data_IF_798707103659
#
_entry.id   IF_798707103659
#
_cell.length_a   1.000
_cell.length_b   1.000
_cell.length_c   1.000
_cell.angle_alpha   90.00
_cell.angle_beta   90.00
_cell.angle_gamma   90.00
#
_symmetry.space_group_name_H-M   'P 1'
#
loop_
_entity.id
_entity.type
_entity.pdbx_description
1 polymer ?
#
# COMPACT_ATOMS: atom_id res chain seq x y z
N UNK A 1 -16.69 -42.93 -36.02
CA UNK A 1 -17.35 -42.02 -35.53
C UNK A 1 -17.27 -41.60 -33.80
N UNK A 2 -17.49 -42.44 -33.50
CA UNK A 2 -17.18 -41.87 -31.61
C UNK A 2 -15.31 -41.81 -31.51
N UNK A 3 -14.68 -42.68 -32.33
CA UNK A 3 -13.22 -42.36 -31.74
C UNK A 3 -13.18 -40.80 -31.88
N UNK A 4 -13.12 -40.47 -33.70
CA UNK A 4 -13.29 -38.60 -33.50
C UNK A 4 -13.95 -37.72 -32.72
N UNK A 5 -14.80 -38.04 -32.02
CA UNK A 5 -15.38 -37.65 -30.80
C UNK A 5 -14.63 -37.39 -29.66
N UNK A 6 -14.20 -38.62 -29.23
CA UNK A 6 -13.51 -38.55 -28.05
C UNK A 6 -12.34 -38.02 -27.82
N UNK A 7 -11.67 -38.03 -28.81
CA UNK A 7 -10.21 -37.25 -29.53
C UNK A 7 -10.46 -35.59 -29.50
N UNK A 8 -11.81 -35.12 -30.17
CA UNK A 8 -12.15 -33.79 -29.96
C UNK A 8 -12.44 -33.15 -28.70
N UNK A 9 -13.11 -34.20 -27.73
CA UNK A 9 -13.37 -34.15 -26.32
C UNK A 9 -12.06 -33.75 -25.84
N UNK A 10 -11.23 -34.73 -25.99
CA UNK A 10 -9.60 -34.68 -24.81
C UNK A 10 -9.17 -33.32 -25.88
N UNK A 11 -8.90 -32.90 -27.06
CA UNK A 11 -8.47 -32.02 -27.07
C UNK A 11 -8.68 -30.63 -26.34
N UNK A 12 -10.60 -30.73 -25.97
CA UNK A 12 -11.24 -29.59 -25.59
C UNK A 12 -10.82 -29.50 -24.02
N UNK A 13 -10.68 -30.28 -23.48
CA UNK A 13 -10.29 -30.54 -22.11
C UNK A 13 -8.94 -30.32 -21.91
N UNK A 14 -7.92 -30.60 -22.67
CA UNK A 14 -6.92 -30.03 -22.13
C UNK A 14 -6.59 -28.66 -22.91
N UNK A 15 -7.29 -28.26 -23.91
CA UNK A 15 -7.03 -26.70 -23.86
C UNK A 15 -7.87 -25.98 -22.38
N UNK A 16 -8.60 -26.28 -22.03
CA UNK A 16 -9.43 -25.84 -20.82
C UNK A 16 -8.49 -25.89 -19.73
N UNK A 17 -7.85 -27.13 -19.76
CA UNK A 17 -7.05 -27.44 -17.75
C UNK A 17 -5.33 -26.36 -18.31
N UNK A 18 -5.45 -26.00 -19.72
CA UNK A 18 -4.35 -25.15 -19.81
C UNK A 18 -4.20 -23.63 -19.39
N UNK A 19 -5.91 -23.78 -19.90
CA UNK A 19 -6.45 -22.12 -19.90
C UNK A 19 -6.62 -21.91 -18.37
N UNK A 20 -7.36 -22.70 -16.95
CA UNK A 20 -7.22 -23.18 -16.07
C UNK A 20 -5.77 -22.62 -15.24
N UNK A 21 -4.98 -23.66 -15.82
CA UNK A 21 -3.66 -23.36 -15.37
C UNK A 21 -2.76 -21.92 -15.54
N UNK A 22 -2.71 -21.47 -16.55
CA UNK A 22 -2.43 -19.90 -16.53
C UNK A 22 -3.02 -18.76 -15.54
N UNK A 23 -4.47 -19.13 -16.03
CA UNK A 23 -5.10 -17.89 -15.40
C UNK A 23 -4.90 -18.21 -13.79
N UNK A 24 -4.46 -19.56 -13.05
CA UNK A 24 -4.22 -19.76 -11.64
C UNK A 24 -2.67 -19.20 -11.40
N UNK A 25 -1.73 -19.43 -12.54
CA UNK A 25 -0.34 -18.88 -12.40
C UNK A 25 -0.37 -17.30 -12.39
N UNK A 26 -1.35 -16.57 -13.16
CA UNK A 26 -1.09 -15.18 -12.98
C UNK A 26 -1.65 -14.85 -12.14
N UNK A 27 -2.58 -15.43 -11.02
CA UNK A 27 -3.34 -14.99 -9.91
C UNK A 27 -2.37 -15.03 -8.67
N UNK A 28 -1.58 -16.45 -9.03
CA UNK A 28 -0.66 -16.77 -7.95
C UNK A 28 0.47 -15.29 -7.94
N UNK A 29 0.81 -15.14 -8.77
CA UNK A 29 2.11 -14.17 -9.41
C UNK A 29 1.59 -12.79 -8.59
N UNK A 30 0.38 -12.44 -8.86
CA UNK A 30 0.06 -11.32 -8.64
C UNK A 30 -0.26 -11.56 -6.66
N UNK A 31 -0.77 -12.26 -6.62
CA UNK A 31 -1.12 -12.65 -4.97
C UNK A 31 0.32 -12.46 -4.49
N UNK A 32 1.10 -13.49 -4.91
CA UNK A 32 2.70 -13.11 -3.68
C UNK A 32 2.99 -11.68 -4.37
N UNK A 33 3.09 -11.06 -5.26
CA UNK A 33 3.71 -9.71 -5.07
C UNK A 33 2.93 -8.30 -4.27
N UNK A 34 1.72 -8.91 -4.91
CA UNK A 34 0.92 -7.76 -3.73
C UNK A 34 1.25 -8.36 -2.12
N UNK A 35 1.15 -9.31 -1.59
CA UNK A 35 1.17 -9.95 -0.28
C UNK A 35 2.79 -10.01 -0.15
N UNK A 36 4.02 -9.51 -0.57
CA UNK A 36 5.19 -9.42 -0.03
C UNK A 36 5.75 -8.16 -0.70
N UNK A 37 5.25 -7.32 -1.14
CA UNK A 37 5.47 -5.82 -1.99
C UNK A 37 6.37 -5.44 -1.04
N UNK A 38 6.39 -5.05 0.41
CA UNK A 38 6.95 -4.59 2.12
C UNK A 38 8.67 -5.61 1.66
N UNK A 39 8.10 -6.44 1.62
CA UNK A 39 9.68 -7.44 1.46
C UNK A 39 10.42 -7.38 0.28
N UNK A 40 10.13 -7.33 -0.93
CA UNK A 40 10.89 -6.60 -2.68
C UNK A 40 11.08 -5.36 -2.40
N UNK A 41 10.32 -4.15 -1.75
CA UNK A 41 10.82 -2.92 -1.98
C UNK A 41 11.43 -2.87 -1.27
N UNK A 42 12.18 -3.21 -0.20
CA UNK A 42 13.58 -3.09 0.73
C UNK A 42 14.40 -3.44 -0.07
N UNK A 43 14.58 -4.94 -1.01
CA UNK A 43 15.35 -5.19 -1.45
C UNK A 43 15.93 -4.69 -2.88
N UNK A 44 14.86 -3.00 -2.96
CA UNK A 44 15.72 -2.43 -4.20
C UNK A 44 16.24 -1.13 -3.59
N UNK A 45 16.83 -0.85 -4.44
CA UNK A 45 18.19 0.73 -4.00
C UNK A 45 16.91 1.76 -4.41
N UNK A 46 16.82 2.76 -3.74
CA UNK A 46 15.83 3.98 -3.66
C UNK A 46 16.55 5.29 -2.98
N UNK A 47 15.99 6.37 -3.47
CA UNK A 47 16.59 8.19 -2.60
C UNK A 47 16.72 7.66 -0.88
N UNK A 48 17.65 8.09 -0.58
CA UNK A 48 18.24 8.12 0.91
C UNK A 48 16.42 9.03 1.82
N UNK A 49 15.86 9.97 0.66
CA UNK A 49 14.52 10.54 1.36
C UNK A 49 13.06 9.89 0.99
N UNK A 50 13.09 8.50 0.54
CA UNK A 50 12.03 7.95 0.17
C UNK A 50 12.14 6.85 1.28
N UNK A 51 10.80 6.64 1.40
CA UNK A 51 10.03 5.44 2.30
C UNK A 51 9.04 4.22 1.12
N UNK A 52 9.32 4.15 0.36
CA UNK A 52 8.77 3.50 -0.72
C UNK A 52 8.06 2.16 -0.14
N UNK A 53 8.09 1.97 1.46
CA UNK A 53 8.14 0.35 1.99
C UNK A 53 6.51 0.95 2.52
N UNK A 54 6.24 1.98 2.88
CA UNK A 54 4.74 2.51 3.31
C UNK A 54 4.16 2.83 1.78
N UNK A 55 4.31 3.60 0.85
CA UNK A 55 3.80 3.50 -0.26
C UNK A 55 3.14 1.92 -0.59
N UNK A 56 4.01 1.08 -0.75
CA UNK A 56 3.49 -0.55 -1.22
C UNK A 56 2.71 -1.27 0.36
N UNK A 57 2.89 -0.92 0.88
CA UNK A 57 2.20 -1.01 2.17
C UNK A 57 0.50 -0.65 1.68
N UNK A 58 0.45 0.39 1.68
CA UNK A 58 -0.99 1.43 2.04
C UNK A 58 -1.74 0.52 0.19
N UNK A 59 -0.52 0.69 -0.84
CA UNK A 59 -1.37 -0.16 -2.27
C UNK A 59 -1.14 -1.45 -2.32
N UNK A 60 -1.54 -2.03 -1.36
CA UNK A 60 -1.93 -3.40 -1.11
C UNK A 60 -2.14 -3.86 0.10
N UNK A 61 -2.78 -2.91 1.27
CA UNK A 61 -3.19 -3.10 2.21
C UNK A 61 -4.10 -4.49 2.74
N UNK A 62 -5.14 -4.54 1.36
CA UNK A 62 -5.80 -5.74 1.44
C UNK A 62 -5.24 -7.24 1.38
N UNK A 63 -4.27 -7.41 0.83
CA UNK A 63 -3.10 -8.23 0.72
C UNK A 63 -2.74 -9.21 1.52
N UNK A 64 -1.91 -7.60 2.77
CA UNK A 64 -1.18 -7.53 3.89
C UNK A 64 -1.40 -8.47 5.50
N UNK A 65 -0.55 -9.05 6.03
CA UNK A 65 -0.80 -9.08 7.36
C UNK A 65 -1.35 -7.66 7.98
N UNK A 66 -2.61 -8.02 8.49
CA UNK A 66 -3.28 -6.69 9.19
C UNK A 66 -3.65 -7.04 10.77
N UNK A 67 -1.79 -6.64 11.99
CA UNK A 67 -1.79 -7.04 12.85
C UNK A 67 -2.64 -6.62 14.09
N UNK A 68 -3.72 -7.39 14.95
CA UNK A 68 -4.24 -6.84 16.05
C UNK A 68 -3.77 -5.90 16.62
N UNK A 69 -3.88 -4.80 16.92
CA UNK A 69 -3.89 -3.68 17.61
C UNK A 69 -4.53 -2.43 18.45
N UNK A 70 -4.67 -2.44 19.71
CA UNK A 70 -5.67 -1.83 19.91
C UNK A 70 -5.97 -0.53 19.14
N UNK A 71 -6.84 0.22 18.79
CA UNK A 71 -7.36 1.35 18.29
C UNK A 71 -6.90 1.41 16.71
N UNK A 72 -6.52 0.56 16.23
CA UNK A 72 -6.54 0.46 14.91
C UNK A 72 -7.20 -0.49 13.86
N UNK A 73 -7.73 0.34 12.70
CA UNK A 73 -8.69 -0.66 12.13
C UNK A 73 -8.11 -0.62 10.46
N UNK A 74 -8.03 -1.33 9.63
CA UNK A 74 -7.78 -1.58 8.20
C UNK A 74 -8.57 -1.85 7.23
N UNK A 75 -10.17 -1.25 7.46
CA UNK A 75 -10.78 -0.97 6.24
C UNK A 75 -11.00 -0.16 5.88
N UNK A 76 -11.16 -0.10 4.38
CA UNK A 76 -11.42 1.03 3.08
C UNK A 76 -12.71 1.87 3.96
N UNK A 77 -12.74 2.87 4.10
CA UNK A 77 -13.91 3.50 4.17
C UNK A 77 -13.83 4.92 2.60
N UNK A 78 -14.87 4.84 2.10
CA UNK A 78 -15.31 5.59 1.07
C UNK A 78 -13.98 5.67 0.28
N UNK A 79 -13.47 5.46 -0.75
CA UNK A 79 -12.65 6.18 -1.08
C UNK A 79 -11.30 6.54 -0.51
N UNK A 80 -10.78 6.12 0.64
CA UNK A 80 -9.76 6.02 1.10
C UNK A 80 -9.45 4.47 1.69
N UNK A 81 -8.17 3.78 1.43
CA UNK A 81 -7.66 2.59 1.98
C UNK A 81 -6.31 3.31 2.99
N UNK A 82 -5.89 2.34 3.93
CA UNK A 82 -4.97 2.31 4.71
C UNK A 82 -5.48 2.23 6.32
N UNK A 83 -4.74 2.54 7.37
CA UNK A 83 -4.85 2.55 8.70
C UNK A 83 -5.53 3.54 9.46
N UNK A 84 -6.35 3.09 9.89
CA UNK A 84 -6.99 4.54 10.70
C UNK A 84 -7.07 4.16 12.30
N UNK A 85 -7.43 4.93 13.17
CA UNK A 85 -7.28 5.06 14.35
C UNK A 85 -9.22 4.48 14.51
N UNK A 86 -9.24 3.97 15.66
CA UNK A 86 -10.91 3.88 16.20
C UNK A 86 -11.80 5.27 16.33
N UNK A 87 -11.31 6.11 16.20
CA UNK A 87 -11.94 7.80 16.37
C UNK A 87 -11.98 8.26 15.03
N UNK A 88 -11.79 7.71 14.19
CA UNK A 88 -11.60 8.11 12.87
C UNK A 88 -13.41 8.55 12.26
N UNK A 89 -14.05 9.04 11.68
CA UNK A 89 -15.46 9.51 11.27
C UNK A 89 -15.54 10.17 10.24
N UNK A 90 -16.20 9.93 9.02
CA UNK A 90 -16.45 10.14 8.00
C UNK A 90 -17.67 10.88 7.79
N UNK A 91 -18.05 11.96 8.26
CA UNK A 91 -19.81 12.61 8.46
C UNK A 91 -19.66 13.57 7.40
N UNK A 92 -20.61 13.47 6.29
CA UNK A 92 -21.05 14.38 5.16
C UNK A 92 -20.47 13.98 4.35
N UNK A 93 -19.29 13.49 3.84
CA UNK A 93 -18.11 13.87 2.88
C UNK A 93 -16.76 14.63 3.60
N UNK A 94 -16.90 15.13 4.45
CA UNK A 94 -15.84 15.93 5.34
C UNK A 94 -15.17 14.88 6.51
N UNK A 95 -14.23 14.74 6.33
CA UNK A 95 -13.26 13.90 7.35
C UNK A 95 -13.14 14.92 8.59
N UNK A 96 -13.95 14.28 9.69
CA UNK A 96 -13.56 14.98 11.10
C UNK A 96 -12.37 14.35 12.10
N UNK A 97 -11.57 14.66 11.99
CA UNK A 97 -9.98 14.31 12.35
C UNK A 97 -10.70 14.36 14.38
N UNK A 98 -10.44 13.34 14.88
CA UNK A 98 -10.30 14.01 15.82
C UNK A 98 -8.66 13.70 16.11
N UNK A 99 -7.83 14.93 16.61
CA UNK A 99 -6.72 15.38 17.16
C UNK A 99 -5.96 14.52 17.65
N UNK A 100 -6.26 13.38 18.09
CA UNK A 100 -5.29 12.78 19.57
C UNK A 100 -4.42 11.33 18.90
N UNK A 101 -4.88 10.90 17.16
CA UNK A 101 -3.92 9.91 17.25
C UNK A 101 -3.82 9.91 15.67
N UNK A 102 -2.61 9.46 15.21
CA UNK A 102 -1.96 9.68 14.02
C UNK A 102 -2.93 8.18 12.82
N UNK A 103 -3.01 8.90 11.81
CA UNK A 103 -3.70 8.26 10.75
C UNK A 103 -2.78 8.26 9.50
N UNK A 104 -2.49 7.35 8.57
CA UNK A 104 -2.30 7.07 7.73
C UNK A 104 -2.79 6.09 6.30
N UNK A 105 -3.02 6.90 5.54
CA UNK A 105 -3.68 6.63 4.45
C UNK A 105 -3.47 7.05 3.29
N UNK A 106 -4.38 6.32 2.32
CA UNK A 106 -4.15 6.07 0.63
C UNK A 106 -5.51 6.75 0.07
N UNK A 107 -5.16 7.85 -0.54
CA UNK A 107 -6.53 9.01 -0.97
C UNK A 107 -6.29 8.96 -2.56
N UNK A 108 -7.69 8.50 -2.92
CA UNK A 108 -7.86 8.54 -4.47
C UNK A 108 -8.33 10.71 -4.78
N UNK A 109 -6.88 10.70 -5.07
CA UNK A 109 -6.85 12.11 -5.58
C UNK A 109 -7.02 12.21 -7.17
N UNK A 110 -7.36 13.55 -7.67
CA UNK A 110 -7.80 13.72 -8.93
C UNK A 110 -6.61 13.86 -9.97
N UNK A 111 -5.21 14.41 -9.22
CA UNK A 111 -3.89 14.32 -9.59
C UNK A 111 -3.52 13.11 -9.63
N UNK A 112 -4.16 11.45 -8.92
CA UNK A 112 -3.60 10.06 -8.87
C UNK A 112 -3.33 9.92 -7.02
N UNK A 113 -3.06 8.99 -7.18
CA UNK A 113 -3.08 8.51 -5.52
C UNK A 113 -1.93 9.26 -4.74
N UNK A 114 -2.15 10.09 -3.83
CA UNK A 114 -1.87 10.41 -2.45
C UNK A 114 -1.76 9.70 -0.95
N UNK A 115 -0.62 9.31 -0.92
CA UNK A 115 -0.38 9.31 1.00
C UNK A 115 -0.26 10.52 1.46
N UNK A 116 -1.26 10.26 2.55
CA UNK A 116 -1.11 11.01 3.27
C UNK A 116 -1.09 10.55 4.93
N UNK A 117 -0.35 11.06 5.69
CA UNK A 117 -0.23 10.95 7.56
C UNK A 117 -0.63 12.29 7.82
N UNK A 118 -1.53 11.84 8.90
CA UNK A 118 -2.03 13.06 9.87
C UNK A 118 -1.21 12.58 11.36
N UNK A 119 -0.73 13.92 11.71
CA UNK A 119 -0.01 13.48 13.40
C UNK A 119 -0.76 13.75 14.39
N UNK A 120 -0.58 13.58 15.80
CA UNK A 120 -1.00 13.81 16.61
C UNK A 120 -1.28 15.34 17.37
N UNK A 121 -0.83 16.26 15.99
CA UNK A 121 -0.95 17.60 16.50
C UNK A 121 -1.92 18.24 15.86
N UNK A 122 -2.23 17.67 14.67
CA UNK A 122 -3.64 18.43 13.90
C UNK A 122 -2.85 18.55 12.43
N UNK A 123 -1.46 17.94 12.06
CA UNK A 123 -0.65 18.64 11.22
C UNK A 123 -1.19 17.58 10.24
N UNK A 124 -1.15 18.20 8.41
CA UNK A 124 -1.43 16.89 7.18
C UNK A 124 0.32 16.83 6.64
N UNK A 125 0.72 15.48 6.37
CA UNK A 125 1.58 15.34 5.27
C UNK A 125 1.28 14.69 4.31
N UNK A 126 1.43 15.07 3.19
CA UNK A 126 1.18 14.76 1.50
C UNK A 126 2.47 14.20 1.06
N UNK A 127 2.52 12.83 0.58
CA UNK A 127 3.46 12.39 -0.12
C UNK A 127 3.48 12.20 -1.48
N UNK A 128 4.44 12.09 -2.05
CA UNK A 128 4.32 11.18 -3.41
C UNK A 128 4.23 9.94 -3.82
N UNK A 129 4.43 9.17 -4.97
CA UNK A 129 4.28 7.90 -4.97
C UNK A 129 5.33 7.40 -4.81
N UNK A 130 6.59 7.98 -4.35
CA UNK A 130 7.76 6.91 -3.63
C UNK A 130 7.61 7.34 -1.95
N UNK A 131 6.65 7.58 -1.81
CA UNK A 131 6.05 8.35 -0.29
C UNK A 131 7.26 9.52 0.39
N UNK A 132 7.77 10.19 -0.58
CA UNK A 132 8.76 11.35 -0.42
C UNK A 132 7.65 12.62 0.12
N UNK A 133 7.47 13.34 0.99
CA UNK A 133 7.19 14.16 1.66
C UNK A 133 6.51 15.27 0.25
N UNK A 134 5.78 15.90 -0.32
CA UNK A 134 5.40 17.09 -0.64
C UNK A 134 4.67 18.16 -0.82
N UNK A 135 4.03 17.97 0.11
CA UNK A 135 2.77 19.15 1.07
C UNK A 135 3.15 18.89 2.31
N UNK A 136 2.57 20.21 3.19
CA UNK A 136 1.85 19.72 4.60
C UNK A 136 1.62 21.43 5.34
N UNK A 137 0.26 20.25 5.48
CA UNK A 137 -0.91 21.76 6.49
C UNK A 137 -0.73 21.54 7.80
N UNK A 138 -0.88 22.75 8.81
CA UNK A 138 -1.19 22.57 9.66
C UNK A 138 -2.91 23.18 9.84
N UNK A 139 -3.72 21.88 10.30
CA UNK A 139 -4.75 22.34 10.44
C UNK A 139 -5.71 22.73 11.46
N UNK A 140 -4.92 23.40 12.46
CA UNK A 140 -5.33 24.10 13.33
C UNK A 140 -5.21 25.41 13.38
N UNK A 141 -3.94 25.75 12.49
CA UNK A 141 -3.33 27.00 12.36
C UNK A 141 -4.18 27.58 10.76
N UNK A 142 -4.90 26.55 10.10
CA UNK A 142 -5.40 26.63 8.72
C UNK A 142 -4.52 27.44 7.60
N UNK A 143 -3.30 26.94 7.83
CA UNK A 143 -1.41 27.38 6.95
C UNK A 143 -0.92 26.31 6.82
N UNK A 144 -0.73 26.41 5.18
CA UNK A 144 0.54 25.72 4.75
C UNK A 144 1.99 26.04 5.32
N UNK A 145 2.35 24.78 5.50
CA UNK A 145 4.00 24.62 6.41
C UNK A 145 5.25 24.55 5.39
N UNK A 146 5.45 25.22 5.35
CA UNK A 146 7.07 25.32 4.29
C UNK A 146 7.93 23.84 4.83
N UNK A 147 7.73 23.16 3.45
CA UNK A 147 8.39 21.62 3.59
C UNK A 147 9.85 21.74 4.11
N UNK A 148 10.19 22.98 3.97
CA UNK A 148 11.82 23.22 3.71
C UNK A 148 12.26 23.43 5.75
N UNK A 149 10.88 24.04 6.19
CA UNK A 149 11.34 24.19 7.32
C UNK A 149 10.94 22.64 8.25
N UNK A 150 9.97 21.51 7.96
CA UNK A 150 10.30 20.43 8.34
C UNK A 150 11.18 19.65 8.58
N UNK A 151 11.53 19.03 9.56
CA UNK A 151 12.41 17.92 9.49
C UNK A 151 12.29 16.76 9.08
N UNK A 152 12.40 16.47 8.19
CA UNK A 152 11.76 15.17 7.72
C UNK A 152 12.38 13.85 8.26
N UNK A 153 13.76 14.08 8.57
CA UNK A 153 13.78 12.85 9.48
C UNK A 153 13.27 12.58 10.77
N UNK A 154 12.91 13.50 11.42
CA UNK A 154 11.92 13.21 12.98
C UNK A 154 10.41 13.15 12.44
N UNK A 155 10.37 13.42 11.21
CA UNK A 155 8.78 13.29 10.67
C UNK A 155 8.37 11.76 10.17
N UNK A 156 9.81 11.19 9.91
CA UNK A 156 9.90 9.68 9.48
C UNK A 156 10.06 9.04 10.38
N UNK A 157 10.53 9.42 11.33
CA UNK A 157 10.98 8.43 12.60
C UNK A 157 9.46 8.40 13.76
N UNK A 158 8.52 9.79 13.59
CA UNK A 158 7.49 9.74 13.94
C UNK A 158 6.75 8.80 13.21
N UNK A 159 6.29 8.44 12.04
CA UNK A 159 5.74 7.96 11.29
C UNK A 159 6.27 6.30 11.38
N UNK A 160 7.34 6.45 11.80
CA UNK A 160 7.86 4.55 11.65
C UNK A 160 7.42 3.58 13.28
N UNK A 161 7.44 4.91 14.59
CA UNK A 161 7.15 4.53 14.95
C UNK A 161 5.75 4.41 15.46
N UNK A 162 4.93 5.06 14.99
CA UNK A 162 3.51 5.04 14.76
C UNK A 162 3.19 3.09 14.13
N UNK A 163 3.56 4.01 12.96
CA UNK A 163 2.95 2.48 12.29
C UNK A 163 4.27 1.56 11.38
N UNK A 164 5.00 1.22 11.93
CA UNK A 164 6.29 0.77 11.47
C UNK A 164 6.34 -1.00 12.04
N UNK A 165 5.05 -1.14 12.82
CA UNK A 165 4.62 -2.50 13.32
C UNK A 165 4.22 -3.14 12.19
N UNK A 166 3.48 -2.47 11.04
CA UNK A 166 3.10 -2.90 9.81
C UNK A 166 4.30 -3.44 8.70
N UNK A 167 5.67 -2.34 8.58
CA UNK A 167 5.80 -2.87 8.01
C UNK A 167 7.10 -4.06 8.36
N UNK A 168 7.25 -3.92 9.97
CA UNK A 168 7.66 -5.32 10.63
C UNK A 168 7.33 -6.65 9.76
N UNK A 169 5.56 -6.46 9.92
CA UNK A 169 5.04 -7.51 10.27
C UNK A 169 4.72 -7.90 8.70
N UNK A 170 5.04 -7.48 7.77
CA UNK A 170 4.76 -8.05 6.20
C UNK A 170 6.29 -8.05 5.06
N UNK A 171 7.20 -6.89 6.25
CA UNK A 171 8.60 -7.70 5.78
C UNK A 171 8.85 -8.85 5.90
N UNK A 172 8.61 -10.25 5.20
CA UNK A 172 8.17 -11.47 5.46
C UNK A 172 8.79 -11.88 3.30
N UNK A 173 9.53 -12.81 4.13
CA UNK A 173 10.35 -13.61 2.80
C UNK A 173 9.64 -14.21 1.97
N UNK A 174 9.21 -13.99 0.66
CA UNK A 174 8.43 -15.25 0.44
C UNK A 174 9.00 -17.07 0.06
N UNK A 175 7.89 -17.91 -0.08
CA UNK A 175 8.50 -19.14 -0.44
C UNK A 175 9.49 -19.10 -1.90
N UNK A 176 8.39 -18.92 -2.87
CA UNK A 176 8.60 -18.52 -4.01
C UNK A 176 9.02 -17.01 -4.37
N UNK A 177 10.90 -16.58 -4.73
CA UNK A 177 10.70 -15.42 -4.85
C UNK A 177 10.65 -14.85 -5.99
N UNK A 178 9.66 -14.00 -6.32
CA UNK A 178 9.18 -13.15 -7.49
C UNK A 178 10.39 -11.52 -7.67
N UNK A 179 11.08 -11.64 -7.07
CA UNK A 179 11.90 -10.25 -7.52
C UNK A 179 11.89 -9.33 -8.32
N UNK A 180 12.53 -10.43 -9.02
CA UNK A 180 12.75 -10.05 -10.61
C UNK A 180 11.22 -9.19 -11.10
N UNK A 181 10.29 -10.22 -10.68
CA UNK A 181 8.86 -10.04 -11.64
C UNK A 181 8.48 -8.73 -11.05
N UNK A 182 8.68 -8.24 -9.59
CA UNK A 182 8.38 -6.98 -8.79
C UNK A 182 8.95 -5.96 -9.53
N UNK A 183 10.52 -6.14 -9.60
CA UNK A 183 11.19 -5.19 -10.17
C UNK A 183 10.86 -4.39 -11.51
N UNK A 184 10.57 -5.85 -12.30
CA UNK A 184 10.06 -5.36 -13.83
C UNK A 184 8.86 -4.73 -14.13
N UNK A 185 7.98 -4.61 -12.61
CA UNK A 185 6.69 -3.28 -12.53
C UNK A 185 6.75 -2.51 -11.96
N UNK A 186 7.86 -2.22 -11.06
CA UNK A 186 8.15 -1.03 -10.22
C UNK A 186 9.30 -0.31 -10.21
N UNK A 187 9.99 -0.87 -11.09
CA UNK A 187 11.07 -0.30 -11.37
C UNK A 187 11.21 1.44 -11.74
N UNK A 188 11.09 1.37 -12.43
CA UNK A 188 10.10 2.75 -13.06
C UNK A 188 9.40 3.92 -11.98
N UNK A 189 9.21 3.14 -10.67
CA UNK A 189 8.39 3.96 -10.18
C UNK A 189 9.54 4.33 -8.97
N UNK A 190 10.27 3.51 -8.30
CA UNK A 190 11.23 4.07 -7.57
C UNK A 190 12.43 4.38 -7.76
N UNK A 191 12.62 4.51 -8.94
CA UNK A 191 14.04 4.53 -9.61
C UNK A 191 13.65 5.56 -10.97
#
# INVERSE_FOLDING_TARGET
MLSRLIKRMLIITCCLLVGVGVLFIRWYIKSNIDRHSVYYIMNISHGRDAHPEFAMLLDNIDSMEQPEKKKVRYKPESGASGVFSDRFYIYNGANVLNDEEPILIKEDDFDGDAYVYYDNRGRMYTFDKTFKVRSAYDSKQHQDIDIKTVDQKALYDEIYKDFGFLIKANDKKPMINLQWLFNKKYYKRFN
#
